data_IF_493613051081
#
_entry.id   IF_493613051081
#
_cell.length_a   1.000
_cell.length_b   1.000
_cell.length_c   1.000
_cell.angle_alpha   90.00
_cell.angle_beta   90.00
_cell.angle_gamma   90.00
#
_symmetry.space_group_name_H-M   'P 1'
#
loop_
_entity.id
_entity.type
_entity.pdbx_description
1 polymer ?
#
# COMPACT_ATOMS: atom_id res chain seq x y z
N UNK A 1 -10.58 9.30 19.60
CA UNK A 1 -10.78 8.16 18.65
C UNK A 1 -12.63 8.72 17.87
N UNK A 2 -12.00 9.33 16.40
CA UNK A 2 -12.70 9.68 15.99
C UNK A 2 -14.14 8.76 16.01
N UNK A 3 -14.91 8.30 16.31
CA UNK A 3 -16.37 7.41 16.17
C UNK A 3 -16.84 7.67 14.93
N UNK A 4 -17.55 6.57 14.27
CA UNK A 4 -18.08 6.75 12.79
C UNK A 4 -19.55 7.74 12.83
N UNK A 5 -20.37 7.50 13.75
CA UNK A 5 -21.49 8.47 13.93
C UNK A 5 -20.60 10.36 14.08
N UNK A 6 -19.68 10.47 14.33
CA UNK A 6 -19.01 11.72 14.17
C UNK A 6 -19.07 12.22 13.08
N UNK A 7 -18.05 11.47 12.45
CA UNK A 7 -17.61 11.50 10.94
C UNK A 7 -19.24 12.03 9.61
N UNK A 8 -19.89 10.92 10.07
CA UNK A 8 -21.60 10.80 9.45
C UNK A 8 -21.77 12.21 9.52
N UNK A 9 -22.15 12.65 10.89
CA UNK A 9 -22.72 13.80 11.44
C UNK A 9 -22.05 15.26 10.70
N UNK A 10 -20.72 15.11 10.66
CA UNK A 10 -19.87 16.06 9.95
C UNK A 10 -19.78 16.82 8.62
N UNK A 11 -19.67 15.25 8.16
CA UNK A 11 -20.40 14.58 6.18
C UNK A 11 -21.75 15.59 6.09
N UNK A 12 -22.62 15.39 6.78
CA UNK A 12 -24.07 16.02 6.59
C UNK A 12 -23.71 17.30 6.62
N UNK A 13 -23.67 17.99 7.95
CA UNK A 13 -23.44 19.10 7.90
C UNK A 13 -22.42 19.45 6.94
N UNK A 14 -21.39 19.32 6.13
CA UNK A 14 -20.77 20.09 5.09
C UNK A 14 -21.51 19.88 3.92
N UNK A 15 -22.36 18.34 3.49
CA UNK A 15 -23.68 18.87 2.36
C UNK A 15 -24.11 19.57 2.11
N UNK A 16 -24.80 19.88 3.80
CA UNK A 16 -25.85 21.71 3.96
C UNK A 16 -25.14 22.64 3.33
N UNK A 17 -23.75 23.03 3.73
CA UNK A 17 -23.32 24.15 4.04
C UNK A 17 -23.05 23.92 2.23
N UNK A 18 -22.94 22.86 1.41
CA UNK A 18 -22.24 22.81 0.20
C UNK A 18 -23.79 23.35 -1.15
N UNK A 19 -25.13 22.69 -0.28
CA UNK A 19 -26.57 23.14 -1.12
C UNK A 19 -26.57 24.73 -0.67
N UNK A 20 -26.28 25.12 0.11
CA UNK A 20 -26.61 26.58 0.43
C UNK A 20 -25.95 27.85 -0.31
N UNK A 21 -24.37 27.39 -0.05
CA UNK A 21 -23.41 27.94 -1.58
C UNK A 21 -24.09 27.61 -2.80
N UNK A 22 -24.37 26.41 -3.11
CA UNK A 22 -24.82 26.33 -4.67
C UNK A 22 -26.29 27.39 -5.27
N UNK A 23 -27.28 27.06 -3.91
CA UNK A 23 -27.96 28.15 -4.28
C UNK A 23 -27.97 29.75 -3.90
N UNK A 24 -27.08 30.20 -3.19
CA UNK A 24 -26.58 31.17 -3.43
C UNK A 24 -25.88 31.87 -4.59
N UNK A 25 -24.94 30.87 -5.22
CA UNK A 25 -24.39 31.19 -6.58
C UNK A 25 -25.49 31.44 -7.39
N UNK A 26 -26.20 30.32 -7.37
CA UNK A 26 -27.57 30.40 -8.48
C UNK A 26 -28.35 31.80 -8.65
N UNK A 27 -28.50 31.86 -7.55
CA UNK A 27 -29.35 33.42 -7.42
C UNK A 27 -28.20 34.76 -7.62
N UNK A 28 -26.91 34.54 -7.53
CA UNK A 28 -26.47 35.80 -8.27
C UNK A 28 -26.08 36.62 -8.63
N UNK A 29 -26.83 37.29 -9.32
CA UNK A 29 -26.91 37.97 -10.57
C UNK A 29 -25.55 38.55 -10.91
N UNK A 30 -24.66 39.39 -10.32
CA UNK A 30 -23.24 39.68 -10.99
C UNK A 30 -22.60 38.92 -11.13
N UNK A 31 -22.09 38.94 -12.98
CA UNK A 31 -21.24 37.95 -13.51
C UNK A 31 -19.62 38.26 -13.05
N UNK A 32 -19.54 39.32 -12.78
CA UNK A 32 -18.46 39.21 -12.18
C UNK A 32 -17.87 38.76 -11.08
N UNK A 33 -18.70 38.39 -9.99
CA UNK A 33 -18.61 37.65 -9.02
C UNK A 33 -19.16 36.25 -9.35
N UNK A 34 -19.63 35.99 -9.76
CA UNK A 34 -19.61 34.53 -10.41
C UNK A 34 -18.44 33.93 -11.21
N UNK A 35 -17.56 34.95 -12.03
CA UNK A 35 -16.20 34.73 -12.54
C UNK A 35 -15.59 34.88 -11.50
N UNK A 36 -15.19 35.44 -10.51
CA UNK A 36 -14.37 35.27 -9.61
C UNK A 36 -14.11 34.05 -8.52
N UNK A 37 -15.51 34.08 -7.94
CA UNK A 37 -15.96 32.71 -7.31
C UNK A 37 -15.59 30.96 -7.90
N UNK A 38 -16.02 31.29 -9.62
CA UNK A 38 -15.13 29.87 -10.09
C UNK A 38 -14.05 29.85 -10.23
N UNK A 39 -13.26 31.00 -10.69
CA UNK A 39 -11.64 31.13 -10.73
C UNK A 39 -11.14 31.12 -9.28
N UNK A 40 -11.61 31.17 -7.92
CA UNK A 40 -11.05 31.04 -7.08
C UNK A 40 -11.34 29.74 -6.44
N UNK A 41 -12.44 29.02 -6.86
CA UNK A 41 -12.83 27.39 -6.54
C UNK A 41 -11.70 26.65 -7.53
N UNK A 42 -11.39 26.80 -8.64
CA UNK A 42 -10.28 26.23 -9.53
C UNK A 42 -9.12 26.22 -8.96
N UNK A 43 -8.94 27.32 -8.99
CA UNK A 43 -7.57 27.38 -8.10
C UNK A 43 -7.57 26.78 -6.70
N UNK A 44 -8.11 26.72 -6.19
CA UNK A 44 -8.47 25.92 -4.67
C UNK A 44 -8.40 24.51 -5.60
N UNK A 45 -9.01 23.67 -6.46
CA UNK A 45 -8.95 22.46 -6.66
C UNK A 45 -7.54 22.25 -7.37
N UNK A 46 -6.90 22.63 -8.28
CA UNK A 46 -5.56 22.51 -8.64
C UNK A 46 -4.61 22.91 -7.43
N UNK A 47 -4.68 23.42 -5.74
CA UNK A 47 -3.96 23.57 -4.91
C UNK A 47 -4.15 21.83 -4.25
N UNK A 48 -5.12 21.69 -4.15
CA UNK A 48 -5.45 20.63 -3.52
C UNK A 48 -4.62 19.68 -4.43
N UNK A 49 -4.83 19.52 -5.44
CA UNK A 49 -4.90 18.48 -6.57
C UNK A 49 -2.62 18.34 -6.44
N UNK A 50 -2.09 19.76 -6.43
CA UNK A 50 -0.61 19.27 -6.27
C UNK A 50 -0.15 19.22 -4.86
N UNK A 51 -0.88 19.30 -3.76
CA UNK A 51 -0.82 18.24 -2.59
C UNK A 51 -0.91 17.34 -2.56
N UNK A 52 -2.16 16.76 -2.77
CA UNK A 52 -2.04 15.58 -2.28
C UNK A 52 -1.14 14.51 -3.40
N UNK A 53 -0.93 15.63 -4.66
CA UNK A 53 0.19 14.53 -5.62
C UNK A 53 1.87 14.78 -4.76
N UNK A 54 1.86 15.99 -3.95
CA UNK A 54 3.76 15.71 -3.23
C UNK A 54 2.95 14.75 -2.19
N UNK A 55 2.15 14.62 -1.08
CA UNK A 55 1.90 13.28 -0.49
C UNK A 55 1.93 12.06 -0.92
N UNK A 56 1.21 11.72 -2.01
CA UNK A 56 1.54 10.82 -2.85
C UNK A 56 3.01 10.13 -3.39
N UNK A 57 3.29 11.46 -3.63
CA UNK A 57 5.06 11.23 -4.38
C UNK A 57 6.59 10.67 -2.62
N UNK A 58 5.78 11.20 -1.76
CA UNK A 58 5.91 10.98 -0.43
C UNK A 58 6.10 9.76 -0.23
N UNK A 59 4.93 9.50 0.32
CA UNK A 59 4.66 7.82 0.24
C UNK A 59 5.49 6.80 -0.42
N UNK A 60 5.45 7.23 -2.20
CA UNK A 60 5.91 6.26 -3.02
C UNK A 60 7.22 6.46 -2.88
N UNK A 61 7.83 7.27 -2.64
CA UNK A 61 9.69 6.99 -2.33
C UNK A 61 9.86 6.46 -0.45
N UNK A 62 8.87 6.88 0.22
CA UNK A 62 8.97 5.85 1.34
C UNK A 62 9.06 4.12 0.83
N UNK A 63 8.13 3.73 0.04
CA UNK A 63 7.74 2.63 -0.51
C UNK A 63 8.66 2.04 -1.40
N UNK A 64 9.26 2.74 -2.17
CA UNK A 64 10.41 1.92 -2.96
C UNK A 64 11.63 1.46 -2.31
N UNK A 65 12.14 1.85 -0.87
CA UNK A 65 13.15 0.95 -0.65
C UNK A 65 12.29 -0.40 0.24
N UNK A 66 11.29 -0.37 0.72
CA UNK A 66 10.78 -1.26 1.32
C UNK A 66 10.25 -2.62 -0.48
N UNK A 67 10.38 -1.90 -1.13
CA UNK A 67 10.01 -3.32 -2.25
C UNK A 67 11.34 -3.71 -2.85
N UNK A 68 12.16 -3.07 -2.20
CA UNK A 68 13.72 -3.65 -2.63
C UNK A 68 14.34 -4.83 -1.51
N UNK A 69 13.95 -3.79 -0.32
CA UNK A 69 14.26 -5.00 0.83
C UNK A 69 13.17 -6.56 0.88
N UNK A 70 11.92 -6.17 0.68
CA UNK A 70 11.26 -7.67 0.55
C UNK A 70 11.69 -8.39 -0.62
N UNK A 71 11.89 -7.78 -1.95
CA UNK A 71 12.61 -8.65 -2.82
C UNK A 71 14.14 -9.46 -2.62
N UNK A 72 14.74 -8.37 -1.56
CA UNK A 72 16.18 -9.35 -0.95
C UNK A 72 15.82 -10.02 -0.11
N UNK A 73 14.90 -9.95 0.69
CA UNK A 73 14.39 -11.05 2.23
C UNK A 73 13.88 -12.06 1.23
N UNK A 74 13.04 -12.05 0.58
CA UNK A 74 12.10 -13.35 -0.57
C UNK A 74 13.74 -14.11 -1.22
N UNK A 75 14.49 -13.29 -1.61
CA UNK A 75 15.55 -14.32 -1.96
C UNK A 75 16.46 -15.31 -1.32
N UNK A 76 16.56 -14.40 0.10
CA UNK A 76 17.46 -15.13 1.17
C UNK A 76 16.53 -16.39 1.75
N UNK A 77 15.28 -16.08 2.05
CA UNK A 77 14.41 -16.92 2.15
C UNK A 77 14.47 -18.29 1.21
N UNK A 78 14.79 -17.82 -0.01
CA UNK A 78 14.43 -19.21 -1.23
C UNK A 78 15.61 -19.83 -1.25
N UNK A 79 17.01 -19.18 -0.75
CA UNK A 79 18.22 -20.02 -0.28
C UNK A 79 18.20 -20.47 0.71
N UNK A 80 18.04 -20.28 1.81
CA UNK A 80 17.54 -20.70 3.04
C UNK A 80 16.84 -22.50 2.70
N UNK A 81 15.52 -22.09 1.87
CA UNK A 81 15.15 -23.13 1.55
C UNK A 81 15.87 -24.40 1.04
N UNK A 82 16.71 -23.73 -0.32
CA UNK A 82 17.22 -24.61 -1.19
C UNK A 82 18.69 -25.19 0.02
N UNK A 83 19.07 -24.18 0.80
CA UNK A 83 20.26 -25.09 1.69
C UNK A 83 19.36 -26.02 2.35
N UNK A 84 18.04 -26.15 3.00
CA UNK A 84 17.51 -27.18 3.94
C UNK A 84 17.29 -28.12 2.92
N UNK A 85 16.46 -28.35 1.98
CA UNK A 85 16.05 -28.89 0.77
C UNK A 85 17.78 -30.03 0.56
N UNK A 86 19.07 -29.37 0.19
CA UNK A 86 19.82 -30.00 -0.08
C UNK A 86 20.63 -30.76 1.16
N UNK A 87 20.48 -30.40 2.37
CA UNK A 87 20.87 -31.22 4.00
C UNK A 87 19.72 -32.60 3.78
N UNK A 88 18.23 -32.24 3.35
CA UNK A 88 17.94 -33.29 3.78
C UNK A 88 18.00 -34.60 2.71
N UNK A 89 18.65 -34.18 1.41
CA UNK A 89 18.91 -34.96 0.52
C UNK A 89 20.52 -35.59 0.87
N UNK A 90 21.21 -34.43 1.05
CA UNK A 90 22.46 -35.53 1.91
C UNK A 90 21.97 -36.13 3.37
N UNK A 91 21.06 -35.68 3.90
CA UNK A 91 20.75 -36.98 4.82
C UNK A 91 20.49 -38.19 4.63
N UNK A 92 19.30 -38.59 3.64
CA UNK A 92 19.09 -38.91 2.93
C UNK A 92 19.88 -40.08 2.39
N UNK A 93 20.88 -39.52 1.82
CA UNK A 93 21.61 -40.66 1.01
C UNK A 93 22.24 -41.33 1.86
N UNK A 94 23.07 -40.80 3.17
CA UNK A 94 23.77 -41.14 4.12
C UNK A 94 22.95 -42.43 4.61
N UNK A 95 21.47 -41.90 4.76
CA UNK A 95 20.73 -43.06 5.16
C UNK A 95 21.09 -44.66 4.59
N UNK A 96 20.64 -44.10 3.02
CA UNK A 96 20.55 -45.13 1.74
C UNK A 96 21.82 -45.81 2.13
N UNK A 97 22.97 -45.06 1.73
CA UNK A 97 24.33 -46.17 1.84
C UNK A 97 24.36 -46.84 3.15
N UNK A 98 24.39 -46.43 4.33
CA UNK A 98 24.82 -46.67 5.46
C UNK A 98 23.56 -48.08 5.58
N UNK A 99 22.06 -48.35 5.30
CA UNK A 99 21.59 -48.92 5.18
C UNK A 99 21.75 -50.01 4.10
N UNK A 100 22.41 -50.04 3.03
CA UNK A 100 23.14 -51.12 1.83
C UNK A 100 23.96 -51.68 2.55
N UNK A 101 24.89 -51.15 3.58
CA UNK A 101 26.74 -51.40 4.35
C UNK A 101 26.01 -52.35 5.60
N UNK A 102 24.83 -51.99 6.25
CA UNK A 102 24.15 -52.68 7.40
C UNK A 102 23.81 -54.19 6.96
N UNK A 103 23.28 -54.16 5.49
CA UNK A 103 22.55 -55.18 4.44
C UNK A 103 23.65 -56.54 4.16
N UNK A 104 25.05 -56.02 3.77
CA UNK A 104 25.92 -56.48 3.00
C UNK A 104 26.94 -56.87 4.27
N UNK A 105 27.26 -56.17 5.46
CA UNK A 105 28.10 -56.69 6.66
C UNK A 105 27.90 -58.09 7.01
N UNK A 106 27.00 -58.59 7.19
CA UNK A 106 26.87 -59.94 7.70
C UNK A 106 26.80 -61.00 6.70
N UNK A 107 27.10 -60.72 5.33
CA UNK A 107 26.99 -61.27 4.56
C UNK A 107 28.62 -61.80 4.35
N UNK A 108 29.55 -60.78 5.16
CA UNK A 108 31.32 -61.19 5.34
C UNK A 108 31.59 -61.94 6.71
#
# INVERSE_FOLDING_TARGET
MRTTNNLLSQMREQVLKLNELQLAFEEEQDQSKKQAFVKHRDNYRKAVYELGKQDLASVLIKMKPLEIELNQAMKSLDNAIQSVNNTVNIISNIQSVSSIIARIFPIF
#
